data_IF_913037237720
#
_entry.id   IF_913037237720
#
_cell.length_a   1.000
_cell.length_b   1.000
_cell.length_c   1.000
_cell.angle_alpha   90.00
_cell.angle_beta   90.00
_cell.angle_gamma   90.00
#
_symmetry.space_group_name_H-M   'P 1'
#
loop_
_entity.id
_entity.type
_entity.pdbx_description
1 polymer ?
#
# COMPACT_ATOMS: atom_id res chain seq x y z
N UNK A 1 16.33 16.88 22.68
CA UNK A 1 15.75 17.95 23.31
C UNK A 1 17.11 19.19 22.67
N UNK A 2 16.29 20.73 22.36
CA UNK A 2 17.39 22.02 22.04
C UNK A 2 17.37 22.83 23.29
N UNK A 3 18.90 22.63 23.48
CA UNK A 3 19.16 23.96 24.72
C UNK A 3 19.99 25.03 24.41
N UNK A 4 19.75 25.83 24.90
CA UNK A 4 19.37 27.62 24.79
C UNK A 4 20.62 27.72 25.61
N UNK A 5 22.40 28.70 25.39
CA UNK A 5 22.79 28.76 26.28
C UNK A 5 23.01 30.14 26.01
N UNK A 6 23.56 31.40 26.81
CA UNK A 6 23.63 32.49 26.85
C UNK A 6 24.96 32.68 25.71
N UNK A 7 25.64 32.14 25.31
CA UNK A 7 26.23 32.09 23.82
C UNK A 7 26.07 31.84 22.94
N UNK A 8 25.09 31.36 22.98
CA UNK A 8 23.90 30.89 21.42
C UNK A 8 23.31 32.36 21.34
N UNK A 9 22.55 33.45 22.52
CA UNK A 9 22.13 34.17 22.14
C UNK A 9 22.58 35.39 22.15
N UNK A 10 24.48 35.40 22.74
CA UNK A 10 25.17 36.49 22.08
C UNK A 10 25.59 36.46 20.82
N UNK A 11 25.58 35.08 19.98
CA UNK A 11 26.10 35.00 19.17
C UNK A 11 25.08 35.51 17.64
N UNK A 12 23.61 35.04 18.40
CA UNK A 12 22.32 35.65 17.49
C UNK A 12 22.09 37.18 17.81
N UNK A 13 22.80 37.52 18.76
CA UNK A 13 22.40 38.91 18.83
C UNK A 13 24.01 39.50 18.62
N UNK A 14 24.99 39.17 18.28
CA UNK A 14 25.78 39.92 17.64
C UNK A 14 26.92 40.61 18.39
N UNK A 15 26.68 39.66 19.86
CA UNK A 15 27.54 40.19 21.21
C UNK A 15 28.64 39.53 20.81
N UNK A 16 29.87 40.37 20.54
CA UNK A 16 31.50 40.07 20.57
C UNK A 16 31.77 39.73 22.10
N UNK A 17 32.48 38.39 22.38
CA UNK A 17 32.77 37.77 23.56
C UNK A 17 34.03 38.99 24.50
N UNK A 18 34.41 39.95 23.77
CA UNK A 18 35.53 40.79 24.38
C UNK A 18 35.50 41.38 25.85
N UNK A 19 34.43 40.55 26.72
CA UNK A 19 33.60 41.47 28.51
C UNK A 19 33.87 40.01 29.34
N UNK A 20 34.16 38.37 28.27
CA UNK A 20 34.11 37.55 28.98
C UNK A 20 35.25 36.87 29.38
N UNK A 21 36.31 37.31 29.16
CA UNK A 21 37.47 36.35 28.78
C UNK A 21 38.38 37.62 29.86
N UNK A 22 37.66 38.00 30.68
CA UNK A 22 38.32 38.70 32.40
C UNK A 22 37.76 37.83 33.88
N UNK A 23 36.81 36.86 33.36
CA UNK A 23 36.03 36.38 34.66
C UNK A 23 36.82 34.77 35.12
N UNK A 24 37.05 34.35 34.00
CA UNK A 24 37.91 32.68 33.99
C UNK A 24 39.09 32.39 34.52
N UNK A 25 39.86 33.68 34.77
CA UNK A 25 40.83 33.50 34.96
C UNK A 25 41.66 33.49 36.73
N UNK A 26 40.61 33.40 37.46
CA UNK A 26 40.85 33.40 38.55
C UNK A 26 39.94 32.55 39.97
N UNK A 27 39.84 31.23 39.30
CA UNK A 27 39.58 30.05 40.38
C UNK A 27 40.26 28.69 39.61
N UNK A 28 41.73 28.76 39.25
CA UNK A 28 42.21 27.81 40.03
C UNK A 28 43.64 27.93 40.29
N UNK A 29 43.91 28.10 41.68
CA UNK A 29 45.05 27.30 42.54
C UNK A 29 44.17 27.47 44.00
N UNK A 30 44.51 26.26 44.21
CA UNK A 30 44.48 26.10 45.79
C UNK A 30 43.93 24.93 46.43
N UNK A 31 44.23 24.12 46.75
CA UNK A 31 44.27 23.11 47.58
C UNK A 31 44.82 23.19 48.51
N UNK A 32 45.04 22.76 49.79
CA UNK A 32 45.75 22.46 51.29
C UNK A 32 46.27 23.01 51.96
N UNK A 33 45.86 22.83 53.18
CA UNK A 33 46.17 23.06 54.68
C UNK A 33 47.21 23.89 55.44
N UNK A 34 46.76 24.43 56.49
CA UNK A 34 46.99 24.10 57.56
C UNK A 34 46.37 24.78 58.94
N UNK A 35 46.03 24.24 60.08
CA UNK A 35 45.52 24.94 61.41
C UNK A 35 46.72 25.49 62.16
N UNK A 36 46.19 26.63 62.71
CA UNK A 36 46.39 26.96 64.23
C UNK A 36 46.32 28.31 64.35
N UNK A 37 45.59 28.47 65.67
CA UNK A 37 45.47 29.43 66.57
C UNK A 37 45.43 30.74 67.08
N UNK A 38 44.54 31.21 67.18
CA UNK A 38 44.31 32.03 68.80
C UNK A 38 45.28 33.19 69.19
N UNK A 39 45.16 34.35 69.44
CA UNK A 39 45.08 35.09 70.50
C UNK A 39 44.53 36.60 70.36
N UNK A 40 44.15 37.05 70.91
CA UNK A 40 43.13 38.61 71.79
C UNK A 40 43.86 39.22 71.78
N UNK A 41 43.51 40.82 71.75
CA UNK A 41 43.91 42.01 72.50
C UNK A 41 43.53 43.07 70.99
N UNK A 42 43.08 44.34 71.59
CA UNK A 42 42.66 44.79 72.86
C UNK A 42 43.00 46.48 71.84
N UNK A 43 42.07 47.48 72.13
CA UNK A 43 41.91 48.72 72.24
C UNK A 43 42.85 49.49 71.45
N UNK A 44 42.31 50.84 70.45
CA UNK A 44 41.43 51.70 71.08
C UNK A 44 40.82 52.62 70.37
N UNK A 45 40.34 53.97 70.64
CA UNK A 45 39.32 54.79 70.17
C UNK A 45 40.80 55.78 69.50
N UNK A 46 39.95 56.51 68.16
CA UNK A 46 39.53 57.85 68.09
C UNK A 46 38.63 58.26 66.77
N UNK A 47 37.97 59.02 67.25
CA UNK A 47 37.03 59.66 66.26
C UNK A 47 37.74 60.81 65.25
N UNK A 48 36.93 60.86 63.92
CA UNK A 48 36.81 61.85 63.47
C UNK A 48 35.67 61.95 62.47
N UNK A 49 34.84 62.89 62.02
CA UNK A 49 33.75 62.34 60.69
C UNK A 49 34.52 63.06 59.63
N UNK A 50 34.20 62.90 58.45
CA UNK A 50 33.78 63.60 57.47
C UNK A 50 33.31 62.59 56.55
N UNK A 51 31.70 62.82 56.19
CA UNK A 51 30.66 62.51 55.20
C UNK A 51 31.74 63.00 54.08
N UNK A 52 31.54 62.45 52.79
CA UNK A 52 30.82 62.66 51.70
C UNK A 52 29.49 61.82 51.42
N UNK A 53 28.68 62.08 51.23
CA UNK A 53 27.07 61.75 50.61
C UNK A 53 27.56 61.21 49.56
N UNK A 54 27.99 60.09 49.03
CA UNK A 54 27.59 59.46 47.91
C UNK A 54 26.44 58.71 47.72
N UNK A 55 25.48 59.29 47.90
CA UNK A 55 24.69 58.65 47.31
C UNK A 55 24.48 58.26 45.34
N UNK A 56 24.71 57.45 45.16
CA UNK A 56 25.19 56.69 44.27
C UNK A 56 23.67 56.27 43.89
N UNK A 57 23.07 57.32 42.87
CA UNK A 57 21.30 56.40 42.19
C UNK A 57 21.47 55.22 41.95
N UNK A 58 20.75 54.41 42.33
CA UNK A 58 20.60 53.14 42.38
C UNK A 58 20.77 52.57 40.53
N UNK A 59 21.49 52.22 39.97
CA UNK A 59 21.62 52.13 38.49
C UNK A 59 20.59 52.30 38.16
N UNK A 60 20.03 52.46 36.73
CA UNK A 60 19.10 52.22 35.58
C UNK A 60 18.57 50.70 35.91
N UNK A 61 17.47 49.94 35.89
CA UNK A 61 17.94 48.23 36.01
C UNK A 61 18.01 48.34 33.96
N UNK A 62 18.86 47.44 34.01
CA UNK A 62 19.35 46.69 32.70
C UNK A 62 18.47 46.37 31.81
N UNK A 63 17.93 46.59 30.60
CA UNK A 63 16.56 46.17 30.02
C UNK A 63 17.25 44.33 29.49
N UNK A 64 16.20 43.92 29.55
CA UNK A 64 16.24 42.32 29.54
C UNK A 64 16.44 42.25 27.55
N UNK A 65 17.00 41.56 27.16
CA UNK A 65 17.34 40.81 25.45
C UNK A 65 16.80 39.96 25.53
N UNK A 66 16.11 40.10 23.71
CA UNK A 66 15.62 38.52 23.76
C UNK A 66 16.13 38.10 22.21
N UNK A 67 16.07 37.07 21.66
CA UNK A 67 16.26 36.43 20.19
C UNK A 67 15.26 35.80 20.18
N UNK A 68 14.76 35.36 18.67
CA UNK A 68 14.10 34.79 18.17
C UNK A 68 14.58 33.70 17.54
N UNK A 69 15.09 32.36 18.16
CA UNK A 69 15.14 31.10 16.93
C UNK A 69 14.12 30.74 15.84
N UNK A 70 14.48 30.44 14.90
CA UNK A 70 13.29 29.79 14.12
C UNK A 70 14.14 28.15 13.76
N UNK A 71 13.62 27.25 13.51
CA UNK A 71 13.74 25.98 13.63
C UNK A 71 12.74 25.29 12.79
N UNK A 72 13.15 24.09 11.52
CA UNK A 72 12.71 24.28 10.29
C UNK A 72 12.94 22.55 10.94
N UNK A 73 11.58 21.31 10.72
CA UNK A 73 11.32 20.18 10.78
C UNK A 73 11.26 19.97 9.59
N UNK A 74 11.68 19.13 9.30
CA UNK A 74 11.74 18.01 7.81
C UNK A 74 11.43 16.83 7.60
N UNK A 75 10.08 16.57 7.34
CA UNK A 75 10.33 15.07 6.38
C UNK A 75 11.07 14.74 5.10
N UNK A 76 11.88 13.73 5.14
CA UNK A 76 12.77 13.09 4.38
C UNK A 76 12.66 11.26 4.28
N UNK A 77 12.89 11.34 2.65
CA UNK A 77 12.37 10.04 3.17
C UNK A 77 11.27 9.48 1.61
N UNK A 78 11.22 7.93 1.19
CA UNK A 78 10.03 8.18 0.47
C UNK A 78 10.06 6.02 0.68
N UNK A 79 8.61 5.60 0.63
CA UNK A 79 8.73 4.15 0.55
C UNK A 79 7.94 4.12 -0.58
N UNK A 80 8.20 2.50 -0.93
CA UNK A 80 6.82 2.39 -2.19
C UNK A 80 5.47 2.21 -2.09
N UNK A 81 4.62 2.44 -2.56
CA UNK A 81 3.53 2.56 -2.10
C UNK A 81 3.17 3.92 -1.67
N UNK A 82 3.67 4.85 -0.72
CA UNK A 82 3.67 5.91 -0.01
C UNK A 82 3.47 6.82 -0.59
N UNK A 83 2.64 7.95 -0.41
CA UNK A 83 2.48 9.38 -1.15
C UNK A 83 2.63 9.85 0.35
N UNK A 84 3.72 10.42 0.09
CA UNK A 84 4.35 11.78 1.76
C UNK A 84 3.43 12.74 1.66
N UNK A 85 3.18 13.49 3.61
CA UNK A 85 2.96 14.34 3.96
C UNK A 85 3.04 15.93 2.48
N UNK A 86 1.92 16.47 1.54
CA UNK A 86 2.07 17.51 1.41
C UNK A 86 2.93 18.30 1.74
N UNK A 87 2.92 18.82 2.73
CA UNK A 87 3.55 19.99 3.47
C UNK A 87 4.95 19.12 4.57
N UNK A 88 5.84 18.93 3.61
CA UNK A 88 7.39 18.21 3.95
C UNK A 88 7.97 18.78 5.24
N UNK A 89 7.43 19.99 5.50
CA UNK A 89 8.01 21.21 6.31
C UNK A 89 7.87 21.51 7.33
N UNK A 90 7.68 21.85 8.47
CA UNK A 90 7.42 22.70 9.83
C UNK A 90 8.22 23.36 10.57
N UNK A 91 7.72 24.74 10.18
CA UNK A 91 8.40 25.54 11.40
C UNK A 91 7.90 26.14 12.52
N UNK A 92 9.24 25.93 13.58
CA UNK A 92 8.87 26.32 14.65
C UNK A 92 9.33 27.33 15.71
N UNK A 93 9.43 28.22 16.28
CA UNK A 93 10.45 29.60 16.82
C UNK A 93 10.03 29.50 18.18
N UNK A 94 11.26 29.66 18.30
CA UNK A 94 11.27 30.04 20.33
C UNK A 94 12.22 31.23 20.52
N UNK A 95 11.42 31.98 21.57
CA UNK A 95 12.14 33.31 21.65
C UNK A 95 13.05 33.16 23.22
N UNK A 96 14.33 33.36 23.28
CA UNK A 96 15.00 32.97 24.32
C UNK A 96 15.11 34.21 24.87
N UNK A 97 14.71 34.77 25.96
CA UNK A 97 15.43 35.98 26.83
C UNK A 97 16.15 35.72 28.16
N UNK A 98 17.06 36.93 28.13
CA UNK A 98 17.83 37.13 29.04
C UNK A 98 17.65 38.22 30.41
N UNK A 99 17.24 37.76 31.46
CA UNK A 99 16.85 38.96 32.24
C UNK A 99 17.48 39.54 32.83
N UNK A 100 19.37 39.86 32.47
CA UNK A 100 20.33 40.64 32.82
C UNK A 100 20.45 40.07 34.73
N UNK A 101 19.59 39.62 34.96
CA UNK A 101 19.84 39.16 36.40
C UNK A 101 20.05 37.19 36.57
N UNK A 102 20.66 36.81 35.83
CA UNK A 102 21.40 35.35 35.73
C UNK A 102 20.54 34.12 34.96
N UNK A 103 19.15 34.66 34.23
CA UNK A 103 18.78 33.80 34.23
C UNK A 103 17.76 33.92 32.78
N UNK A 104 18.08 32.88 31.95
CA UNK A 104 17.03 32.70 30.26
C UNK A 104 16.24 31.54 30.58
N UNK A 105 15.25 32.46 30.27
CA UNK A 105 13.78 32.13 29.76
C UNK A 105 13.66 31.31 28.45
N UNK A 106 12.45 30.37 27.98
CA UNK A 106 12.45 30.42 27.10
C UNK A 106 10.97 29.91 26.72
N UNK A 107 10.39 30.58 25.46
CA UNK A 107 9.32 30.91 25.11
C UNK A 107 8.70 29.99 23.81
N UNK A 108 8.51 29.20 23.45
CA UNK A 108 7.57 28.68 21.87
C UNK A 108 6.54 29.79 21.54
N UNK A 109 7.06 30.21 20.49
CA UNK A 109 6.00 31.08 19.36
C UNK A 109 4.96 30.46 18.97
N UNK A 110 4.23 30.50 18.85
CA UNK A 110 2.62 29.71 18.23
C UNK A 110 2.17 28.60 19.13
N UNK A 111 1.38 27.29 18.26
CA UNK A 111 0.69 26.83 19.22
C UNK A 111 1.32 26.00 20.18
N UNK A 112 0.50 25.66 21.23
CA UNK A 112 0.97 25.51 22.85
C UNK A 112 1.78 24.22 23.21
N UNK A 113 2.89 23.66 22.47
CA UNK A 113 3.69 22.62 22.19
C UNK A 113 3.21 21.55 21.91
N UNK A 114 1.95 21.57 20.87
CA UNK A 114 1.52 20.21 20.21
C UNK A 114 2.78 19.32 19.25
N UNK A 115 2.93 18.62 19.14
CA UNK A 115 4.20 17.79 18.32
C UNK A 115 3.61 18.22 16.99
N UNK A 116 4.62 18.17 15.64
CA UNK A 116 4.46 18.08 14.66
C UNK A 116 3.51 16.98 13.86
N UNK A 117 2.82 16.85 13.00
CA UNK A 117 2.26 15.28 12.81
C UNK A 117 2.35 15.57 11.24
N UNK A 118 3.32 14.84 10.65
CA UNK A 118 3.45 14.19 9.19
C UNK A 118 2.56 13.20 9.04
N UNK A 119 1.67 13.29 7.98
CA UNK A 119 1.07 12.31 7.74
C UNK A 119 1.20 11.55 5.73
N UNK A 120 1.61 10.45 6.27
CA UNK A 120 1.61 9.50 5.09
C UNK A 120 0.44 8.54 4.34
N UNK A 121 0.60 8.57 3.12
CA UNK A 121 -0.67 7.62 2.99
C UNK A 121 -0.28 6.46 2.04
N UNK A 122 -0.10 5.40 2.83
CA UNK A 122 -0.24 4.02 1.75
C UNK A 122 -1.34 3.80 1.44
N UNK A 123 -1.15 3.06 -0.12
CA UNK A 123 -1.91 3.06 -1.57
C UNK A 123 -1.49 1.84 -2.25
N UNK A 124 -2.46 0.65 -2.97
CA UNK A 124 -1.80 0.00 -3.82
C UNK A 124 -2.61 -0.01 -5.29
N UNK A 125 -1.60 -0.25 -5.64
CA UNK A 125 -2.01 0.18 -7.58
C UNK A 125 -2.80 -1.01 -7.79
N UNK A 126 -3.99 -1.24 -8.69
CA UNK A 126 -4.68 -2.25 -8.78
C UNK A 126 -3.95 -3.47 -10.14
N UNK A 127 -4.36 -4.75 -9.84
CA UNK A 127 -3.56 -5.66 -10.68
C UNK A 127 -4.55 -6.24 -11.31
N UNK A 128 -4.23 -6.62 -12.96
CA UNK A 128 -5.13 -7.59 -13.54
C UNK A 128 -4.54 -9.02 -13.31
N UNK A 129 -5.32 -9.59 -13.71
CA UNK A 129 -4.89 -11.05 -13.57
C UNK A 129 -6.09 -12.27 -14.14
N UNK A 130 -6.06 -13.17 -15.14
CA UNK A 130 -6.72 -14.29 -15.56
C UNK A 130 -6.41 -15.31 -14.46
N UNK A 131 -7.77 -16.10 -14.12
CA UNK A 131 -7.79 -17.51 -13.39
C UNK A 131 -6.73 -18.43 -14.45
N UNK A 132 -7.36 -18.40 -15.91
CA UNK A 132 -6.59 -19.09 -16.44
C UNK A 132 -5.19 -19.23 -17.02
N UNK A 133 -4.17 -18.20 -16.71
CA UNK A 133 -2.36 -18.21 -16.60
C UNK A 133 -1.92 -19.06 -15.44
N UNK A 134 -2.76 -19.38 -14.24
CA UNK A 134 -2.64 -20.04 -12.92
C UNK A 134 -3.02 -21.85 -13.29
N UNK A 135 -4.62 -21.92 -13.63
CA UNK A 135 -5.60 -22.52 -13.75
C UNK A 135 -5.41 -23.68 -15.32
N UNK A 136 -4.89 -24.73 -15.36
CA UNK A 136 -5.10 -25.08 -16.65
C UNK A 136 -6.42 -25.35 -16.49
N UNK A 137 -6.92 -24.90 -17.67
CA UNK A 137 -8.32 -25.38 -18.18
C UNK A 137 -8.57 -25.75 -19.66
N UNK A 138 -9.26 -27.22 -19.74
CA UNK A 138 -9.27 -27.77 -21.07
C UNK A 138 -10.35 -28.32 -21.58
N UNK A 139 -10.68 -27.70 -22.97
CA UNK A 139 -11.90 -28.33 -23.46
C UNK A 139 -11.81 -29.56 -24.47
N UNK A 140 -12.81 -30.98 -23.88
CA UNK A 140 -12.49 -31.68 -25.23
C UNK A 140 -14.06 -31.69 -26.10
N UNK A 141 -14.07 -32.24 -26.86
CA UNK A 141 -15.18 -32.54 -28.16
C UNK A 141 -14.59 -34.26 -28.49
N UNK A 142 -15.79 -35.09 -28.41
CA UNK A 142 -15.59 -36.22 -28.39
C UNK A 142 -16.94 -36.25 -30.29
N UNK A 143 -16.43 -37.37 -31.28
CA UNK A 143 -17.71 -37.79 -32.13
C UNK A 143 -17.22 -36.87 -33.49
N UNK A 144 -16.20 -35.47 -33.35
CA UNK A 144 -15.83 -34.87 -34.23
C UNK A 144 -14.24 -33.36 -34.11
N UNK A 145 -13.94 -32.99 -34.72
CA UNK A 145 -12.90 -32.34 -34.31
C UNK A 145 -13.38 -31.13 -33.22
N UNK A 146 -12.72 -30.59 -32.61
CA UNK A 146 -12.63 -29.26 -32.11
C UNK A 146 -12.58 -28.18 -32.73
N UNK A 147 -13.50 -27.00 -33.17
CA UNK A 147 -12.87 -25.61 -33.56
C UNK A 147 -12.73 -24.42 -32.16
N UNK A 148 -11.73 -23.75 -33.03
CA UNK A 148 -11.16 -22.98 -32.12
C UNK A 148 -12.30 -21.90 -32.10
N UNK A 149 -12.96 -21.31 -30.58
CA UNK A 149 -13.77 -20.17 -30.26
C UNK A 149 -15.39 -20.65 -30.20
N UNK A 150 -15.04 -22.29 -30.18
CA UNK A 150 -16.46 -22.71 -30.37
C UNK A 150 -17.39 -23.05 -29.09
N UNK A 151 -16.59 -23.07 -27.99
CA UNK A 151 -17.24 -23.21 -26.41
C UNK A 151 -17.00 -22.06 -26.05
N UNK A 152 -18.19 -21.42 -24.79
CA UNK A 152 -17.80 -20.57 -24.13
C UNK A 152 -17.75 -20.80 -22.49
N UNK A 153 -16.85 -19.98 -21.68
CA UNK A 153 -16.76 -20.68 -20.34
C UNK A 153 -16.77 -19.40 -19.71
N UNK A 154 -17.65 -19.08 -18.39
CA UNK A 154 -17.71 -18.23 -17.12
C UNK A 154 -17.07 -18.52 -16.20
N UNK A 155 -17.05 -17.53 -16.00
CA UNK A 155 -16.17 -17.60 -14.01
C UNK A 155 -17.12 -16.17 -13.92
N UNK A 156 -17.85 -17.05 -12.45
CA UNK A 156 -18.85 -16.79 -12.41
C UNK A 156 -18.49 -15.98 -10.53
N UNK A 157 -18.71 -14.83 -9.69
CA UNK A 157 -18.81 -14.55 -8.24
C UNK A 157 -20.22 -14.56 -8.22
N UNK A 158 -20.64 -15.14 -7.18
CA UNK A 158 -22.01 -14.66 -6.41
C UNK A 158 -22.66 -14.94 -7.40
N UNK A 159 -23.00 -15.87 -8.13
CA UNK A 159 -23.81 -15.97 -9.44
C UNK A 159 -23.50 -15.21 -10.96
N UNK A 160 -22.64 -13.83 -10.57
CA UNK A 160 -22.98 -12.76 -11.86
C UNK A 160 -21.19 -13.33 -12.29
N UNK A 161 -21.21 -13.41 -13.78
CA UNK A 161 -20.51 -13.62 -14.63
C UNK A 161 -19.33 -12.02 -14.83
N UNK A 162 -18.09 -12.55 -14.11
CA UNK A 162 -16.91 -11.64 -13.40
C UNK A 162 -15.75 -11.83 -15.13
N UNK A 163 -15.64 -12.97 -15.42
CA UNK A 163 -14.99 -12.74 -16.85
C UNK A 163 -15.15 -14.08 -17.67
N UNK A 164 -15.08 -13.64 -18.74
CA UNK A 164 -15.42 -15.07 -19.96
C UNK A 164 -14.33 -15.41 -20.69
N UNK A 165 -14.39 -16.55 -22.01
CA UNK A 165 -13.42 -16.89 -22.40
C UNK A 165 -14.11 -17.87 -23.59
N UNK A 166 -13.09 -18.48 -24.55
CA UNK A 166 -13.55 -19.42 -25.51
C UNK A 166 -11.89 -20.79 -25.38
N UNK A 167 -12.62 -21.65 -26.38
CA UNK A 167 -11.56 -23.13 -26.37
C UNK A 167 -10.41 -21.92 -27.52
N UNK A 168 -9.04 -22.85 -27.18
CA UNK A 168 -7.96 -22.96 -28.66
C UNK A 168 -8.98 -24.38 -29.55
N UNK A 169 -8.05 -23.94 -30.80
CA UNK A 169 -8.31 -25.22 -31.74
C UNK A 169 -7.57 -26.71 -31.05
N UNK A 170 -6.66 -26.65 -30.11
CA UNK A 170 -6.33 -27.94 -29.31
C UNK A 170 -6.88 -27.65 -27.76
N UNK A 171 -8.13 -26.78 -27.48
CA UNK A 171 -8.50 -27.26 -26.49
C UNK A 171 -8.26 -26.59 -25.34
N UNK A 172 -7.60 -25.57 -25.38
CA UNK A 172 -7.08 -24.70 -24.15
C UNK A 172 -8.05 -23.70 -23.81
N UNK A 173 -8.07 -23.26 -22.46
CA UNK A 173 -9.47 -22.26 -22.49
C UNK A 173 -8.27 -20.90 -22.00
N UNK A 174 -9.05 -20.19 -22.80
CA UNK A 174 -8.25 -18.39 -22.05
C UNK A 174 -9.77 -18.12 -21.86
N UNK A 175 -9.55 -17.40 -20.38
CA UNK A 175 -10.35 -16.45 -19.52
C UNK A 175 -10.05 -14.80 -20.13
N UNK A 176 -10.81 -13.94 -19.92
CA UNK A 176 -10.34 -12.48 -19.60
C UNK A 176 -9.95 -11.98 -18.80
N UNK A 177 -8.89 -11.31 -18.24
CA UNK A 177 -8.26 -11.01 -16.73
C UNK A 177 -9.65 -10.20 -16.26
N UNK A 178 -9.12 -10.53 -14.83
CA UNK A 178 -10.50 -9.77 -13.03
C UNK A 178 -9.02 -8.33 -12.96
N UNK A 179 -9.55 -7.47 -12.78
CA UNK A 179 -9.44 -6.25 -12.04
C UNK A 179 -9.10 -6.61 -10.47
N UNK A 180 -8.22 -6.49 -9.69
CA UNK A 180 -7.89 -6.64 -8.30
C UNK A 180 -7.85 -4.97 -8.07
N UNK A 181 -8.55 -4.29 -6.69
CA UNK A 181 -8.55 -3.16 -6.36
C UNK A 181 -8.11 -3.48 -4.57
N UNK A 182 -7.83 -4.18 -4.51
CA UNK A 182 -6.98 -4.10 -2.91
C UNK A 182 -6.96 -5.95 -2.66
N UNK A 183 -6.46 -6.05 -1.89
CA UNK A 183 -6.15 -7.66 -1.17
C UNK A 183 -7.35 -7.78 -0.43
N UNK A 184 -7.61 -9.61 -0.87
CA UNK A 184 -8.53 -9.78 -0.15
C UNK A 184 -8.44 -11.61 -0.87
N UNK A 185 -9.76 -12.59 -0.79
CA UNK A 185 -10.32 -13.48 -1.49
C UNK A 185 -11.25 -13.97 -2.17
N UNK A 186 -11.21 -14.07 -3.24
CA UNK A 186 -12.72 -14.43 -4.03
C UNK A 186 -12.43 -15.93 -4.11
N UNK A 187 -13.89 -16.43 -4.48
CA UNK A 187 -14.02 -17.47 -4.58
C UNK A 187 -15.13 -17.22 -6.24
N UNK A 188 -14.86 -18.30 -6.98
CA UNK A 188 -15.58 -18.14 -8.42
C UNK A 188 -15.85 -19.53 -8.67
N UNK A 189 -17.09 -19.61 -9.21
CA UNK A 189 -17.62 -20.54 -10.24
C UNK A 189 -16.72 -20.80 -11.40
N UNK A 190 -16.13 -21.53 -12.02
CA UNK A 190 -16.11 -22.01 -13.36
C UNK A 190 -16.68 -23.05 -14.09
N UNK A 191 -17.45 -22.85 -15.21
CA UNK A 191 -18.16 -23.63 -15.78
C UNK A 191 -18.45 -23.11 -17.25
N UNK A 192 -18.42 -24.31 -17.94
CA UNK A 192 -18.75 -24.01 -19.67
C UNK A 192 -20.48 -23.65 -19.61
N UNK A 193 -20.06 -22.42 -20.14
CA UNK A 193 -21.89 -21.88 -20.79
C UNK A 193 -22.50 -23.09 -22.30
N UNK A 194 -23.72 -23.27 -21.60
CA UNK A 194 -24.28 -23.86 -23.02
C UNK A 194 -25.31 -22.92 -23.42
N UNK A 195 -25.71 -22.65 -24.57
CA UNK A 195 -26.77 -21.72 -25.29
C UNK A 195 -27.76 -21.84 -24.73
N UNK A 196 -28.46 -23.41 -23.92
CA UNK A 196 -29.77 -23.46 -23.73
C UNK A 196 -30.16 -23.89 -22.27
N UNK A 197 -30.95 -24.58 -21.27
CA UNK A 197 -31.41 -24.91 -20.36
C UNK A 197 -31.08 -26.37 -20.15
N UNK A 198 -31.23 -26.95 -21.97
CA UNK A 198 -31.50 -28.91 -21.58
C UNK A 198 -30.18 -29.18 -21.82
N UNK A 199 -28.59 -28.48 -22.21
CA UNK A 199 -27.65 -29.14 -22.02
C UNK A 199 -26.98 -29.94 -23.52
N UNK A 200 -28.34 -29.50 -24.26
CA UNK A 200 -27.97 -30.20 -26.02
C UNK A 200 -28.20 -28.73 -26.86
N UNK A 201 -26.87 -28.77 -27.55
CA UNK A 201 -27.52 -27.35 -28.46
C UNK A 201 -26.90 -27.70 -29.78
N UNK A 202 -27.57 -27.94 -30.84
CA UNK A 202 -26.62 -28.36 -32.63
C UNK A 202 -25.91 -30.10 -32.63
N UNK A 203 -26.96 -30.93 -31.59
CA UNK A 203 -26.10 -32.17 -31.80
C UNK A 203 -25.14 -32.19 -31.10
N UNK A 204 -24.68 -31.29 -30.11
CA UNK A 204 -23.38 -31.54 -28.85
C UNK A 204 -24.49 -31.79 -27.57
N UNK A 205 -24.09 -32.09 -26.91
CA UNK A 205 -24.23 -32.81 -25.21
C UNK A 205 -23.08 -31.94 -24.62
N UNK A 206 -23.51 -30.87 -23.86
CA UNK A 206 -22.43 -30.11 -22.73
C UNK A 206 -22.35 -30.55 -21.78
N UNK A 207 -20.85 -30.44 -21.32
CA UNK A 207 -20.33 -30.99 -20.13
C UNK A 207 -21.27 -29.74 -18.81
N UNK A 208 -21.56 -30.44 -17.87
CA UNK A 208 -22.88 -29.44 -16.92
C UNK A 208 -21.72 -29.64 -16.00
N UNK A 209 -20.47 -29.79 -15.65
CA UNK A 209 -19.21 -29.93 -14.84
C UNK A 209 -19.21 -28.35 -14.15
N UNK A 210 -18.57 -27.85 -12.64
CA UNK A 210 -18.18 -26.70 -12.80
C UNK A 210 -16.63 -26.90 -11.45
N UNK A 211 -16.27 -25.87 -11.39
CA UNK A 211 -15.28 -25.79 -10.45
C UNK A 211 -15.35 -24.70 -9.63
N UNK A 212 -15.30 -25.12 -8.24
CA UNK A 212 -14.67 -24.23 -7.70
C UNK A 212 -13.01 -23.04 -8.06
N UNK A 213 -12.73 -22.19 -8.09
CA UNK A 213 -11.83 -21.47 -8.02
C UNK A 213 -11.49 -20.63 -6.74
N UNK A 214 -10.62 -21.09 -5.94
CA UNK A 214 -10.39 -19.83 -4.94
C UNK A 214 -8.84 -18.70 -5.75
N UNK A 215 -9.45 -17.51 -5.61
CA UNK A 215 -8.55 -16.30 -5.54
C UNK A 215 -7.76 -15.62 -4.20
N UNK A 216 -6.35 -15.69 -4.13
CA UNK A 216 -5.99 -15.08 -3.31
C UNK A 216 -5.06 -13.74 -3.62
N UNK A 217 -5.74 -12.36 -3.04
CA UNK A 217 -4.90 -11.59 -3.84
C UNK A 217 -4.53 -10.69 -2.50
N UNK A 218 -2.90 -11.18 -2.20
CA UNK A 218 -1.67 -9.99 -1.81
C UNK A 218 -1.41 -8.72 -1.53
N UNK A 219 -1.05 -7.58 -0.86
CA UNK A 219 -0.48 -6.94 -0.51
C UNK A 219 1.04 -7.40 -0.62
N UNK A 220 1.86 -6.48 -1.42
CA UNK A 220 3.41 -7.27 -1.28
C UNK A 220 3.99 -6.00 -0.59
N UNK A 221 3.16 -5.22 0.44
CA UNK A 221 3.85 -4.17 1.31
C UNK A 221 4.62 -2.72 0.68
N UNK A 222 4.70 -3.04 -1.22
CA UNK A 222 5.74 -1.94 -1.92
C UNK A 222 4.73 -0.90 -2.58
N UNK A 223 3.30 -1.45 -2.12
CA UNK A 223 2.19 -0.70 -3.33
C UNK A 223 1.71 -1.31 -4.42
N UNK A 224 2.17 -2.66 -4.58
CA UNK A 224 1.81 -3.75 -5.65
C UNK A 224 0.71 -4.98 -4.83
N UNK A 225 -0.01 -5.24 -5.92
CA UNK A 225 -0.86 -6.52 -5.19
C UNK A 225 -0.56 -7.65 -6.56
N UNK A 226 0.24 -9.08 -5.76
CA UNK A 226 -0.08 -10.24 -6.41
C UNK A 226 -1.34 -10.73 -6.21
N UNK A 227 -1.77 -11.73 -7.67
CA UNK A 227 -3.18 -12.71 -7.51
C UNK A 227 -2.90 -13.89 -7.48
N UNK A 228 -2.80 -14.87 -6.85
CA UNK A 228 -2.70 -16.14 -6.65
C UNK A 228 -3.91 -16.60 -7.17
N UNK A 229 -4.56 -17.94 -8.26
CA UNK A 229 -4.92 -18.51 -8.80
C UNK A 229 -5.48 -19.97 -8.02
N UNK A 230 -6.20 -20.80 -7.71
CA UNK A 230 -6.44 -22.15 -7.69
C UNK A 230 -7.46 -23.15 -7.49
N UNK A 231 -7.94 -24.16 -8.24
CA UNK A 231 -8.56 -24.91 -7.95
C UNK A 231 -8.95 -25.21 -6.78
N UNK A 232 -9.97 -25.53 -5.96
CA UNK A 232 -10.38 -26.07 -4.71
C UNK A 232 -10.34 -27.51 -4.51
N UNK A 233 -9.46 -28.52 -3.88
CA UNK A 233 -9.84 -29.87 -4.07
C UNK A 233 -8.58 -30.49 -4.62
N UNK A 234 -8.77 -31.42 -4.83
CA UNK A 234 -7.52 -32.18 -5.91
C UNK A 234 -7.29 -32.43 -6.91
N UNK A 235 -7.83 -31.58 -7.90
CA UNK A 235 -7.58 -31.51 -9.22
C UNK A 235 -6.64 -30.60 -9.61
N UNK A 236 -5.78 -31.10 -10.53
CA UNK A 236 -4.81 -30.07 -11.09
C UNK A 236 -5.35 -29.36 -12.21
N UNK A 237 -6.64 -29.54 -13.00
CA UNK A 237 -6.97 -29.42 -14.21
C UNK A 237 -8.29 -29.11 -14.01
N UNK A 238 -9.15 -27.81 -14.82
CA UNK A 238 -10.61 -27.81 -15.14
C UNK A 238 -10.58 -28.34 -16.27
N UNK A 239 -11.34 -29.65 -16.29
CA UNK A 239 -11.79 -30.41 -17.74
C UNK A 239 -12.88 -30.38 -18.19
N UNK A 240 -13.37 -30.15 -19.38
CA UNK A 240 -14.92 -29.83 -19.96
C UNK A 240 -15.19 -31.14 -21.05
N UNK A 241 -15.85 -31.82 -20.71
CA UNK A 241 -15.79 -32.90 -22.46
C UNK A 241 -17.46 -32.38 -22.59
N UNK A 242 -17.51 -32.22 -23.97
CA UNK A 242 -18.52 -32.94 -24.67
C UNK A 242 -18.65 -33.47 -25.76
N UNK A 243 -19.91 -34.15 -26.19
CA UNK A 243 -20.37 -35.23 -27.18
C UNK A 243 -21.03 -34.51 -28.59
N UNK A 244 -20.66 -34.91 -29.57
CA UNK A 244 -21.22 -34.60 -30.34
C UNK A 244 -21.80 -35.78 -31.12
N UNK A 245 -23.32 -35.67 -31.59
CA UNK A 245 -23.77 -36.85 -32.20
C UNK A 245 -25.00 -36.31 -33.38
N UNK A 246 -24.36 -36.53 -34.31
CA UNK A 246 -24.98 -36.38 -35.96
C UNK A 246 -26.39 -37.41 -35.67
N UNK A 247 -27.67 -36.16 -35.82
CA UNK A 247 -28.68 -36.97 -36.15
C UNK A 247 -28.94 -38.12 -37.13
N UNK A 248 -29.66 -39.42 -37.31
CA UNK A 248 -29.36 -39.98 -38.15
C UNK A 248 -30.34 -39.64 -39.16
N UNK A 249 -30.45 -39.38 -40.17
CA UNK A 249 -31.52 -39.07 -41.54
C UNK A 249 -31.78 -40.40 -42.68
N UNK A 250 -32.90 -40.21 -43.04
CA UNK A 250 -33.74 -41.39 -44.18
C UNK A 250 -33.77 -40.68 -45.35
N UNK A 251 -33.59 -41.77 -46.36
CA UNK A 251 -33.95 -41.32 -47.95
C UNK A 251 -34.78 -42.57 -48.31
N UNK A 252 -35.72 -42.19 -49.22
CA UNK A 252 -36.72 -43.38 -49.85
C UNK A 252 -36.34 -43.84 -50.88
N UNK A 253 -35.38 -44.66 -51.04
CA UNK A 253 -35.33 -45.39 -52.99
C UNK A 253 -36.74 -45.78 -53.35
N UNK A 254 -37.01 -45.19 -54.42
CA UNK A 254 -38.41 -45.61 -55.31
C UNK A 254 -37.99 -46.40 -56.55
N UNK A 255 -38.30 -47.82 -56.55
CA UNK A 255 -38.22 -47.81 -58.30
C UNK A 255 -39.86 -48.43 -58.87
N UNK A 256 -39.58 -48.02 -60.01
CA UNK A 256 -41.14 -48.73 -60.60
C UNK A 256 -40.33 -49.59 -61.63
N UNK A 257 -41.15 -50.72 -61.66
CA UNK A 257 -41.05 -52.17 -62.90
C UNK A 257 -41.91 -51.74 -64.08
N UNK A 258 -41.90 -51.38 -65.14
CA UNK A 258 -42.66 -51.48 -65.87
C UNK A 258 -42.14 -52.62 -66.71
N UNK A 259 -43.60 -53.55 -67.64
CA UNK A 259 -43.06 -54.74 -68.41
C UNK A 259 -43.81 -54.95 -69.47
N UNK A 260 -43.43 -54.61 -70.60
CA UNK A 260 -44.32 -54.50 -71.77
C UNK A 260 -44.49 -55.48 -72.39
N UNK A 261 -45.57 -56.00 -73.10
CA UNK A 261 -46.38 -57.49 -73.95
C UNK A 261 -47.02 -58.05 -72.88
N UNK A 262 -46.91 -58.04 -71.53
CA UNK A 262 -47.58 -58.82 -70.94
C UNK A 262 -47.93 -58.17 -69.61
N UNK A 263 -48.95 -58.63 -68.53
CA UNK A 263 -48.99 -58.09 -67.44
C UNK A 263 -47.91 -58.72 -66.73
N UNK A 264 -47.77 -57.59 -65.50
CA UNK A 264 -46.63 -58.06 -64.65
C UNK A 264 -47.05 -59.37 -63.53
N UNK A 265 -46.68 -59.95 -63.18
CA UNK A 265 -47.04 -60.94 -62.03
C UNK A 265 -46.26 -60.61 -60.68
N UNK A 266 -47.01 -60.78 -59.54
CA UNK A 266 -46.36 -60.57 -58.17
C UNK A 266 -44.93 -60.68 -58.05
N UNK A 267 -44.17 -60.44 -57.65
CA UNK A 267 -42.80 -61.39 -57.05
C UNK A 267 -41.87 -61.75 -58.38
N UNK A 268 -41.94 -61.56 -59.23
CA UNK A 268 -41.71 -61.86 -60.88
C UNK A 268 -40.27 -61.11 -60.65
N UNK A 269 -40.01 -59.92 -60.40
CA UNK A 269 -38.19 -59.39 -60.52
C UNK A 269 -38.51 -59.02 -59.02
N UNK A 270 -37.18 -58.82 -58.78
CA UNK A 270 -36.34 -58.36 -57.12
C UNK A 270 -35.57 -57.10 -57.45
N UNK A 271 -35.21 -55.97 -56.39
CA UNK A 271 -34.39 -55.14 -56.86
C UNK A 271 -33.73 -55.42 -55.74
N UNK A 272 -32.43 -55.17 -56.00
CA UNK A 272 -31.28 -55.13 -54.82
C UNK A 272 -30.67 -53.76 -54.55
N UNK A 273 -30.42 -53.53 -53.52
CA UNK A 273 -29.53 -52.12 -53.10
C UNK A 273 -28.37 -52.20 -52.82
#
# INVERSE_FOLDING_TARGET
KIHFTLEDLNRALGVTDDATDKAEADEADEAEADEAEAEEADADADANADEPSDESEPAAPIAPRSHTFTYTVTESGSAPGVTNDANTARKVSYTVTDDRAGHLSVVRNGDDGAAFTFTNTYSVTPTDSSVTDQVKTVKRLTGRDLAAGEFTFDLLEDGVTVASGTNDASGNVTLSPIRYEAPGTHTYTLREACPNALGLYKGVTYDGTTYTVVTTVSDNGDGTLTATHKLEGTTESAGFTNKYHAMPTQVSIGAIKVLEGRELKKDEFSFKL
#
